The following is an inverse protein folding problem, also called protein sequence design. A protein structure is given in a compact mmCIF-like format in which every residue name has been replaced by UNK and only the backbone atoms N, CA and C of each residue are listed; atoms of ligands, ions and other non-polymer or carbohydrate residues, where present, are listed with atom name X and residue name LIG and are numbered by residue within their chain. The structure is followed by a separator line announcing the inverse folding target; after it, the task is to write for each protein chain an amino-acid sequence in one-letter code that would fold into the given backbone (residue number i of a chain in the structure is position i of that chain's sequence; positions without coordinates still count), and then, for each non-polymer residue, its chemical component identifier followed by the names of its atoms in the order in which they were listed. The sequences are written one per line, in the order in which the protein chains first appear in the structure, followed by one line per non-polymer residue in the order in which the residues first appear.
data_IF_143284955710
#
_entry.id   IF_143284955710
#
_cell.length_a   1.000
_cell.length_b   1.000
_cell.length_c   1.000
_cell.angle_alpha   90.00
_cell.angle_beta   90.00
_cell.angle_gamma   90.00
#
_symmetry.space_group_name_H-M   'P 1'
#
loop_
_entity.id
_entity.type
_entity.pdbx_description
1 polymer ?
#
# COMPACT_ATOMS: atom_id res chain seq x y z
N UNK A 1 -20.26 9.70 19.42
CA UNK A 1 -19.29 11.20 19.46
C UNK A 1 -17.83 11.03 18.92
N UNK A 2 -17.91 10.82 17.53
CA UNK A 2 -16.68 10.71 16.82
C UNK A 2 -16.29 12.20 16.31
N UNK A 3 -15.73 12.71 16.81
CA UNK A 3 -15.12 14.06 16.19
C UNK A 3 -14.39 14.13 15.12
N UNK A 4 -14.16 15.07 14.18
CA UNK A 4 -14.08 15.01 12.56
C UNK A 4 -12.59 14.67 13.10
N UNK A 5 -11.80 13.87 11.99
CA UNK A 5 -10.69 13.62 11.76
C UNK A 5 -10.60 14.54 10.08
N UNK A 6 -10.15 15.69 10.10
CA UNK A 6 -10.31 16.09 8.65
C UNK A 6 -9.96 17.68 8.34
N UNK A 7 -8.95 17.93 7.73
CA UNK A 7 -8.41 17.91 6.76
C UNK A 7 -6.82 18.12 6.53
N UNK A 8 -6.28 17.94 7.30
CA UNK A 8 -4.31 18.29 6.90
C UNK A 8 -3.47 16.89 6.76
N UNK A 9 -3.86 16.19 7.07
CA UNK A 9 -3.11 14.60 6.92
C UNK A 9 -3.14 14.40 5.41
N UNK A 10 -3.81 14.62 4.48
CA UNK A 10 -3.13 15.15 2.94
C UNK A 10 -1.79 15.41 2.66
N UNK A 11 -2.48 16.79 2.63
CA UNK A 11 -1.09 17.87 2.37
C UNK A 11 0.36 17.67 3.29
N UNK A 12 -0.10 16.63 4.79
CA UNK A 12 1.28 16.99 4.84
C UNK A 12 1.91 15.61 5.10
N UNK A 13 1.07 14.11 4.45
CA UNK A 13 1.48 13.15 3.78
C UNK A 13 2.25 13.65 2.44
N UNK A 14 1.44 14.37 1.47
CA UNK A 14 2.37 14.74 0.28
C UNK A 14 3.74 15.78 0.70
N UNK A 15 3.60 16.45 1.78
CA UNK A 15 5.07 17.19 2.06
C UNK A 15 6.05 16.20 2.86
N UNK A 16 5.63 15.41 4.00
CA UNK A 16 6.44 14.04 4.08
C UNK A 16 6.90 12.86 3.72
N UNK A 17 6.41 12.91 2.77
CA UNK A 17 6.75 11.27 1.92
C UNK A 17 6.53 11.66 0.36
N UNK A 18 7.91 11.50 -0.30
CA UNK A 18 8.20 12.11 -1.55
C UNK A 18 7.90 11.02 -2.65
N UNK A 19 7.29 9.90 -1.97
CA UNK A 19 7.03 8.49 -2.88
C UNK A 19 5.81 9.11 -3.81
N UNK A 20 5.45 7.89 -4.29
CA UNK A 20 4.60 8.16 -5.74
C UNK A 20 2.81 8.12 -4.90
N UNK A 21 1.92 8.51 -4.76
CA UNK A 21 0.66 8.86 -4.26
C UNK A 21 -0.43 9.26 -5.62
N UNK A 22 -1.53 8.16 -5.35
CA UNK A 22 -2.22 8.81 -6.27
C UNK A 22 -4.10 8.77 -5.55
N UNK A 23 -4.57 10.16 -5.27
CA UNK A 23 -5.10 10.92 -4.80
C UNK A 23 -6.88 10.54 -5.34
N UNK A 24 -7.64 10.41 -4.60
CA UNK A 24 -9.73 10.03 -4.52
C UNK A 24 -9.48 9.12 -5.72
N UNK A 25 -8.67 7.78 -5.53
CA UNK A 25 -8.76 7.05 -7.01
C UNK A 25 -9.43 5.78 -6.98
N UNK A 26 -10.17 5.31 -7.64
CA UNK A 26 -11.26 4.57 -7.32
C UNK A 26 -10.89 3.03 -7.46
N UNK A 27 -11.10 2.22 -6.57
CA UNK A 27 -10.37 1.05 -6.58
C UNK A 27 -10.76 -0.17 -6.70
N UNK A 28 -11.48 -0.24 -7.63
CA UNK A 28 -12.09 -0.58 -9.04
C UNK A 28 -10.50 -0.98 -10.10
N UNK A 29 -9.66 0.08 -10.25
CA UNK A 29 -8.70 0.15 -11.03
C UNK A 29 -7.54 -0.70 -10.96
N UNK A 30 -7.81 -0.87 -8.97
CA UNK A 30 -6.69 -2.12 -8.46
C UNK A 30 -7.01 -2.81 -7.88
N UNK A 31 -7.93 -3.66 -7.85
CA UNK A 31 -8.91 -4.83 -7.59
C UNK A 31 -9.28 -5.99 -8.45
N UNK A 32 -9.05 -6.95 -8.22
CA UNK A 32 -9.63 -7.90 -9.77
C UNK A 32 -11.25 -8.15 -9.87
N UNK A 33 -11.79 -7.98 -8.71
CA UNK A 33 -13.34 -7.06 -9.13
C UNK A 33 -13.70 -6.61 -9.73
N UNK A 34 -12.71 -5.31 -10.12
CA UNK A 34 -13.14 -4.50 -10.51
C UNK A 34 -14.45 -3.43 -10.23
N UNK A 35 -14.37 -3.52 -8.65
CA UNK A 35 -15.38 -2.71 -7.89
C UNK A 35 -14.66 -2.18 -6.74
N UNK A 36 -15.42 -1.23 -6.57
CA UNK A 36 -14.83 0.21 -5.34
C UNK A 36 -15.01 1.25 -5.52
N UNK A 37 -15.37 1.94 -4.64
CA UNK A 37 -14.94 3.69 -4.61
C UNK A 37 -13.94 4.02 -4.24
N UNK A 38 -13.46 5.45 -4.16
CA UNK A 38 -12.58 5.83 -4.53
C UNK A 38 -11.76 5.78 -2.63
N UNK A 39 -10.25 5.29 -3.03
CA UNK A 39 -9.86 5.44 -2.13
C UNK A 39 -9.16 7.04 -1.99
N UNK A 40 -9.00 7.51 -0.84
CA UNK A 40 -8.75 8.93 -0.44
C UNK A 40 -7.23 8.86 -1.15
N UNK A 41 -5.89 7.85 -0.57
CA UNK A 41 -4.93 7.85 -0.99
C UNK A 41 -4.54 6.80 -1.57
N UNK A 42 -3.64 6.45 -2.49
CA UNK A 42 -3.35 4.84 -3.05
C UNK A 42 -1.33 5.41 -3.22
N UNK A 43 -0.95 5.28 -2.05
CA UNK A 43 0.50 5.43 -1.83
C UNK A 43 1.73 4.16 -2.59
N UNK A 44 1.88 4.15 -3.43
CA UNK A 44 2.96 2.93 -4.04
C UNK A 44 4.39 3.26 -3.83
N UNK A 45 5.01 2.54 -2.63
CA UNK A 45 6.41 2.58 -2.67
C UNK A 45 7.29 1.70 -3.69
N UNK A 46 7.97 2.35 -4.24
CA UNK A 46 9.07 1.93 -5.28
C UNK A 46 10.37 1.24 -4.38
N UNK A 47 10.34 0.71 -3.52
CA UNK A 47 11.55 0.17 -2.34
C UNK A 47 11.18 0.18 -1.41
N UNK A 48 11.75 -1.19 -0.66
CA UNK A 48 11.74 -1.16 0.98
C UNK A 48 11.82 0.15 1.92
N UNK A 49 13.26 0.80 1.33
CA UNK A 49 13.01 2.10 1.82
C UNK A 49 12.47 2.85 1.85
N UNK A 50 11.68 3.19 0.69
CA UNK A 50 10.19 4.16 0.58
C UNK A 50 9.36 3.52 1.36
N UNK A 51 8.63 1.91 1.42
CA UNK A 51 8.23 1.70 2.13
C UNK A 51 8.19 2.11 3.62
N UNK A 52 9.33 1.74 4.35
CA UNK A 52 9.78 2.05 5.72
C UNK A 52 9.95 3.57 6.00
N UNK A 53 10.16 4.29 5.08
CA UNK A 53 9.87 5.87 5.37
C UNK A 53 8.26 6.41 5.64
N UNK A 54 7.36 5.28 4.90
CA UNK A 54 5.85 5.56 4.54
C UNK A 54 5.23 5.33 5.88
N UNK A 55 5.24 4.42 6.52
CA UNK A 55 4.98 3.68 7.86
C UNK A 55 5.19 4.21 9.04
N UNK A 56 5.86 5.12 8.93
CA UNK A 56 6.32 5.81 10.51
C UNK A 56 5.12 7.29 10.03
N UNK A 57 5.36 7.69 9.07
CA UNK A 57 4.98 9.00 8.77
C UNK A 57 3.26 8.65 8.78
N UNK A 58 2.63 7.74 8.19
CA UNK A 58 1.18 7.03 8.72
C UNK A 58 0.85 7.30 9.94
N UNK A 59 1.62 6.38 10.80
CA UNK A 59 1.59 6.56 12.33
C UNK A 59 1.44 7.76 12.74
N UNK A 60 2.23 8.73 12.58
CA UNK A 60 2.83 9.96 13.05
C UNK A 60 1.21 11.34 13.12
N UNK A 61 0.84 10.21 11.85
CA UNK A 61 -0.19 11.42 11.01
C UNK A 61 -1.85 10.98 11.73
N UNK A 62 -1.54 9.66 12.49
CA UNK A 62 -2.81 9.11 12.87
C UNK A 62 -3.86 8.38 11.94
N UNK A 63 -3.43 8.68 10.49
CA UNK A 63 -4.51 8.38 9.58
C UNK A 63 -4.76 6.63 9.25
N UNK A 64 -6.14 6.69 8.73
CA UNK A 64 -5.96 5.06 8.94
C UNK A 64 -5.58 4.15 7.39
N UNK A 65 -4.79 3.52 7.39
CA UNK A 65 -3.98 2.63 5.98
C UNK A 65 -4.31 1.07 6.14
N UNK A 66 -4.36 0.60 5.16
CA UNK A 66 -4.13 -0.72 5.28
C UNK A 66 -3.04 -1.47 3.84
N UNK A 67 -2.58 -2.25 3.78
CA UNK A 67 -1.64 -2.66 2.36
C UNK A 67 -2.26 -3.72 1.77
N UNK A 68 -2.37 -3.29 0.21
CA UNK A 68 -2.75 -4.24 -0.04
C UNK A 68 -1.70 -4.68 -1.36
N UNK A 69 -1.95 -6.25 -2.17
CA UNK A 69 -1.32 -6.42 -3.70
C UNK A 69 -2.28 -5.85 -4.60
N UNK A 70 -2.54 -7.09 -5.20
CA UNK A 70 -3.17 -7.15 -6.06
C UNK A 70 -4.95 -6.96 -6.12
N UNK A 71 -5.65 -6.80 -4.85
CA UNK A 71 -6.97 -6.76 -4.49
C UNK A 71 -7.63 -8.14 -4.93
N UNK A 72 -6.88 -9.19 -4.67
CA UNK A 72 -7.81 -10.39 -5.38
C UNK A 72 -8.87 -10.94 -4.97
N UNK A 73 -8.60 -10.24 -3.70
CA UNK A 73 -9.74 -11.05 -2.48
C UNK A 73 -10.33 -9.72 -1.79
N UNK A 74 -10.27 -8.80 -2.31
CA UNK A 74 -11.19 -7.81 -1.82
C UNK A 74 -12.19 -7.24 -2.40
N UNK A 75 -13.53 -7.35 -1.69
CA UNK A 75 -14.70 -6.54 -2.04
C UNK A 75 -14.57 -4.69 -1.49
N UNK A 76 -14.48 -4.30 -2.21
CA UNK A 76 -14.92 -2.82 -1.83
C UNK A 76 -15.81 -1.99 -1.82
N UNK A 77 -16.16 -0.91 -0.65
CA UNK A 77 -17.46 -0.61 -0.94
C UNK A 77 -17.76 0.62 -1.91
N UNK A 78 -18.78 0.80 -2.79
CA UNK A 78 -18.65 2.23 -3.61
C UNK A 78 -18.70 3.32 -2.73
N UNK A 79 -19.02 3.42 -1.46
CA UNK A 79 -18.28 4.72 -0.70
C UNK A 79 -16.38 4.72 -0.62
N UNK A 80 -15.95 3.86 -0.85
CA UNK A 80 -14.45 4.22 -1.48
C UNK A 80 -14.12 3.76 0.12
N UNK A 81 -12.95 4.10 0.32
CA UNK A 81 -11.60 4.07 1.48
C UNK A 81 -11.42 5.32 2.01
N UNK A 82 -11.87 6.04 3.57
CA UNK A 82 -11.64 7.29 3.68
C UNK A 82 -10.04 6.81 4.44
N UNK A 83 -8.81 7.33 3.64
CA UNK A 83 -7.76 6.90 4.51
C UNK A 83 -6.36 6.43 3.44
N UNK A 84 -5.63 5.70 3.50
CA UNK A 84 -4.32 5.14 2.83
C UNK A 84 -4.36 4.27 2.46
N UNK A 85 -4.04 3.62 1.40
CA UNK A 85 -3.84 2.32 0.77
C UNK A 85 -2.31 2.40 -0.04
N UNK A 86 -1.85 1.11 1.04
CA UNK A 86 -0.58 0.99 0.74
C UNK A 86 -0.13 -0.27 -0.25
N UNK A 87 0.16 0.28 -1.64
CA UNK A 87 -0.35 -1.15 -2.69
C UNK A 87 1.52 -1.35 -2.84
N UNK A 88 1.25 -2.90 -2.43
CA UNK A 88 2.99 -3.44 -2.84
C UNK A 88 2.71 -4.00 -4.46
N UNK A 89 2.59 -3.66 -5.48
CA UNK A 89 2.92 -4.30 -6.45
C UNK A 89 4.28 -4.72 -7.16
N UNK A 90 4.39 -4.46 -8.16
CA UNK A 90 5.12 -5.22 -9.40
C UNK A 90 6.81 -4.50 -9.09
N UNK A 91 6.88 -3.20 -7.46
CA UNK A 91 8.46 -3.41 -7.45
C UNK A 91 8.37 -3.92 -5.60
N UNK A 92 7.47 -4.87 -5.81
CA UNK A 92 8.22 -5.81 -4.57
C UNK A 92 8.10 -7.52 -4.80
N UNK A 93 7.86 -7.70 -6.43
CA UNK A 93 7.85 -9.19 -6.87
C UNK A 93 9.11 -9.49 -7.65
N UNK A 94 10.50 -9.78 -6.35
CA UNK A 94 11.57 -9.93 -6.62
C UNK A 94 11.55 -11.07 -6.45
N UNK A 95 11.99 -12.37 -7.17
CA UNK A 95 12.53 -13.51 -6.93
C UNK A 95 13.83 -13.49 -6.67
N UNK A 96 14.59 -14.13 -5.22
CA UNK A 96 15.98 -14.84 -5.72
C UNK A 96 16.37 -16.09 -5.03
N UNK A 97 17.36 -16.60 -5.48
CA UNK A 97 17.09 -18.10 -5.23
C UNK A 97 18.68 -18.23 -4.36
N UNK A 98 19.24 -19.25 -3.09
CA UNK A 98 20.48 -19.14 -2.94
C UNK A 98 20.45 -20.69 -2.22
N UNK A 99 21.45 -21.38 -2.55
CA UNK A 99 21.61 -22.61 -1.84
C UNK A 99 21.39 -22.97 -0.58
N UNK A 100 20.64 -23.87 -0.50
CA UNK A 100 20.27 -24.38 1.12
C UNK A 100 21.77 -25.35 1.75
N UNK A 101 21.74 -25.46 3.17
CA UNK A 101 22.57 -26.24 3.65
C UNK A 101 22.78 -27.69 2.92
N UNK A 102 22.10 -27.78 2.48
CA UNK A 102 22.64 -29.57 2.31
C UNK A 102 22.28 -29.76 0.35
N UNK A 103 23.23 -30.81 0.30
CA UNK A 103 23.50 -30.66 -0.81
C UNK A 103 21.90 -31.36 -2.40
N UNK A 104 21.73 -30.06 -3.11
CA UNK A 104 20.02 -29.96 -3.67
C UNK A 104 19.37 -29.28 -3.05
N UNK A 105 19.70 -28.81 -1.86
CA UNK A 105 18.65 -27.77 -1.40
C UNK A 105 19.05 -26.35 -2.14
N UNK A 106 17.71 -25.47 -2.30
CA UNK A 106 17.39 -24.48 -2.90
C UNK A 106 16.39 -23.46 -1.76
N UNK A 107 17.02 -22.67 -1.41
CA UNK A 107 16.13 -21.50 -0.30
C UNK A 107 15.68 -20.28 -1.52
N UNK A 108 14.12 -20.15 -1.60
CA UNK A 108 13.83 -18.97 -2.47
C UNK A 108 13.36 -17.64 -1.48
N UNK A 109 13.80 -16.35 -2.26
CA UNK A 109 13.29 -15.37 -1.21
C UNK A 109 12.24 -14.68 -2.08
N UNK A 110 11.19 -14.47 -1.44
CA UNK A 110 10.00 -13.99 -2.65
C UNK A 110 9.64 -12.79 -2.04
N UNK A 111 9.46 -11.56 -2.49
CA UNK A 111 8.90 -10.08 -2.45
C UNK A 111 7.42 -10.22 -2.06
N UNK A 112 6.82 -9.41 -1.29
CA UNK A 112 5.68 -9.45 -1.17
C UNK A 112 4.52 -9.19 -2.41
N UNK A 113 4.99 -8.41 -3.48
CA UNK A 113 4.18 -8.23 -4.50
C UNK A 113 3.71 -8.79 -5.49
#
# INVERSE_FOLDING_TARGET
MEKGVDKGWAEQLRALWPGEIEWDSPMARWCTLQVGGPARAIAMPASREELQSLIPVLARLGVRWRVIGRGSNLLVSDAGYDGVIVMLGRKFATIGQRAGEKTGEFLLRVEAG
#
